data_IF_133249924825
#
_entry.id   IF_133249924825
#
_cell.length_a   1.000
_cell.length_b   1.000
_cell.length_c   1.000
_cell.angle_alpha   90.00
_cell.angle_beta   90.00
_cell.angle_gamma   90.00
#
_symmetry.space_group_name_H-M   'P 1'
#
loop_
_entity.id
_entity.type
_entity.pdbx_description
1 polymer ?
#
# COMPACT_ATOMS: atom_id res chain seq x y z
N UNK A 1 10.03 -17.05 -37.59
CA UNK A 1 10.47 -15.14 -37.34
C UNK A 1 9.46 -14.73 -36.94
N UNK A 2 9.02 -15.04 -35.65
CA UNK A 2 9.22 -13.94 -34.46
C UNK A 2 8.55 -12.62 -34.69
N UNK A 3 6.79 -12.73 -34.25
CA UNK A 3 6.64 -11.44 -34.37
C UNK A 3 6.39 -10.77 -32.85
N UNK A 4 7.78 -10.86 -32.83
CA UNK A 4 7.87 -10.09 -31.08
C UNK A 4 7.07 -8.91 -31.26
N UNK A 5 6.46 -8.61 -30.15
CA UNK A 5 5.58 -7.07 -30.02
C UNK A 5 6.59 -6.29 -30.42
N UNK A 6 6.23 -5.00 -31.14
CA UNK A 6 7.20 -3.86 -30.75
C UNK A 6 7.33 -3.23 -29.31
N UNK A 7 8.76 -3.04 -29.00
CA UNK A 7 8.83 -2.95 -27.62
C UNK A 7 7.98 -1.93 -26.56
N UNK A 8 7.22 -1.13 -27.71
CA UNK A 8 6.97 0.41 -27.20
C UNK A 8 5.57 -0.41 -26.63
N UNK A 9 4.57 -1.70 -27.10
CA UNK A 9 3.46 -2.20 -26.48
C UNK A 9 4.04 -2.99 -25.29
N UNK A 10 5.29 -3.58 -25.14
CA UNK A 10 6.31 -4.43 -24.27
C UNK A 10 4.89 -4.16 -22.78
N UNK A 11 5.05 -3.56 -22.17
CA UNK A 11 4.69 -2.39 -20.70
C UNK A 11 3.20 -3.10 -20.58
N UNK A 12 2.36 -2.56 -22.06
CA UNK A 12 0.82 -2.64 -21.89
C UNK A 12 0.78 -3.86 -22.45
N UNK A 13 0.99 -4.49 -23.09
CA UNK A 13 0.61 -6.15 -23.14
C UNK A 13 0.92 -6.85 -21.70
N UNK A 14 2.30 -6.36 -21.26
CA UNK A 14 3.07 -7.23 -19.78
C UNK A 14 1.21 -7.03 -18.77
N UNK A 15 0.67 -5.87 -18.72
CA UNK A 15 -0.33 -5.13 -17.83
C UNK A 15 -1.67 -5.81 -18.38
N UNK A 16 -1.75 -6.07 -18.94
CA UNK A 16 -3.06 -6.70 -19.30
C UNK A 16 -2.91 -8.23 -19.24
N UNK A 17 -1.99 -9.11 -19.22
CA UNK A 17 -2.01 -10.11 -18.59
C UNK A 17 -1.44 -10.62 -17.46
N UNK A 18 -1.24 -9.01 -16.63
CA UNK A 18 -1.11 -9.28 -15.05
C UNK A 18 -2.66 -9.54 -14.67
N UNK A 19 -3.22 -8.41 -15.56
CA UNK A 19 -4.92 -7.82 -14.76
C UNK A 19 -5.60 -9.72 -15.37
N UNK A 20 -5.58 -9.95 -16.23
CA UNK A 20 -6.20 -11.22 -16.74
C UNK A 20 -5.84 -12.13 -15.55
N UNK A 21 -4.14 -12.59 -15.27
CA UNK A 21 -3.98 -13.65 -14.26
C UNK A 21 -4.56 -13.45 -12.88
N UNK A 22 -4.93 -11.97 -12.81
CA UNK A 22 -5.07 -11.39 -11.52
C UNK A 22 -6.42 -11.73 -11.14
N UNK A 23 -7.17 -11.69 -12.00
CA UNK A 23 -8.76 -12.02 -12.79
C UNK A 23 -8.93 -13.60 -11.90
N UNK A 24 -8.10 -14.57 -12.48
CA UNK A 24 -7.67 -15.48 -12.87
C UNK A 24 -7.60 -16.36 -11.35
N UNK A 25 -7.30 -15.57 -10.81
CA UNK A 25 -6.40 -15.85 -9.23
C UNK A 25 -5.22 -16.70 -9.80
N UNK A 26 -4.51 -16.41 -10.83
CA UNK A 26 -3.28 -17.34 -10.94
C UNK A 26 -1.77 -16.03 -10.68
N UNK A 27 -1.66 -16.39 -9.51
CA UNK A 27 -0.83 -15.19 -8.65
C UNK A 27 0.31 -15.19 -9.23
N UNK A 28 1.29 -16.54 -10.08
CA UNK A 28 2.13 -16.27 -9.73
C UNK A 28 2.48 -15.87 -11.50
N UNK A 29 1.69 -16.03 -12.52
CA UNK A 29 1.42 -15.70 -13.54
C UNK A 29 1.12 -13.83 -13.26
N UNK A 30 0.26 -13.19 -13.04
CA UNK A 30 0.46 -11.86 -12.41
C UNK A 30 1.49 -10.98 -11.61
N UNK A 31 2.36 -11.89 -10.77
CA UNK A 31 3.36 -11.53 -9.99
C UNK A 31 4.39 -11.26 -11.66
N UNK A 32 4.29 -12.23 -12.34
CA UNK A 32 5.60 -12.56 -12.77
C UNK A 32 5.26 -11.04 -13.65
N UNK A 33 4.22 -11.25 -14.75
CA UNK A 33 3.91 -10.50 -15.47
C UNK A 33 3.96 -8.54 -15.34
N UNK A 34 3.41 -7.87 -13.71
CA UNK A 34 3.89 -6.88 -13.04
C UNK A 34 5.03 -6.66 -12.69
N UNK A 35 5.79 -7.95 -12.61
CA UNK A 35 7.21 -7.45 -12.30
C UNK A 35 8.06 -7.53 -13.70
N UNK A 36 7.86 -7.80 -14.55
CA UNK A 36 8.18 -7.53 -15.95
C UNK A 36 8.31 -6.31 -16.12
N UNK A 37 7.54 -5.16 -15.70
CA UNK A 37 6.74 -3.49 -15.94
C UNK A 37 8.19 -3.17 -15.00
N UNK A 38 8.16 -3.23 -13.89
CA UNK A 38 8.72 -2.65 -13.13
C UNK A 38 10.18 -3.10 -13.11
N UNK A 39 10.86 -4.27 -13.61
CA UNK A 39 12.09 -4.68 -13.98
C UNK A 39 12.89 -3.98 -15.17
N UNK A 40 11.93 -3.90 -16.17
CA UNK A 40 12.19 -3.69 -17.54
C UNK A 40 12.16 -2.39 -17.85
N UNK A 41 11.17 -1.80 -17.74
CA UNK A 41 10.30 -0.26 -17.78
C UNK A 41 10.05 0.52 -16.27
N UNK A 42 10.91 0.74 -15.55
CA UNK A 42 10.43 1.39 -14.33
C UNK A 42 10.62 3.01 -14.49
N UNK A 43 10.58 3.81 -15.62
CA UNK A 43 9.88 5.05 -15.75
C UNK A 43 8.95 5.01 -16.82
N UNK A 44 8.44 3.97 -16.63
CA UNK A 44 6.95 3.51 -17.66
C UNK A 44 5.48 4.31 -17.06
N UNK A 45 4.58 5.02 -17.18
CA UNK A 45 3.75 5.58 -16.55
C UNK A 45 2.75 4.20 -15.68
N UNK A 46 2.99 3.14 -16.11
CA UNK A 46 2.16 1.91 -15.32
C UNK A 46 3.23 1.20 -14.75
N UNK A 47 4.64 1.33 -14.42
CA UNK A 47 5.56 0.93 -13.52
C UNK A 47 4.90 1.27 -11.74
N UNK A 48 4.38 2.51 -11.56
CA UNK A 48 4.03 2.94 -10.32
C UNK A 48 2.46 1.98 -9.96
N UNK A 49 1.79 2.22 -10.87
CA UNK A 49 0.76 1.30 -10.67
C UNK A 49 1.27 -0.43 -10.40
N UNK A 50 1.76 -0.81 -11.84
CA UNK A 50 2.37 -2.40 -11.31
C UNK A 50 3.14 -2.68 -10.18
N UNK A 51 3.98 -2.24 -10.03
CA UNK A 51 4.65 -2.26 -8.55
C UNK A 51 3.48 -2.13 -7.19
N UNK A 52 2.17 -1.36 -7.25
CA UNK A 52 0.86 -1.52 -6.59
C UNK A 52 0.44 -2.67 -6.47
N UNK A 53 0.16 -3.45 -8.12
CA UNK A 53 -0.26 -4.35 -8.18
C UNK A 53 0.47 -5.71 -7.76
N UNK A 54 1.71 -5.72 -7.87
CA UNK A 54 2.69 -6.89 -7.02
C UNK A 54 2.30 -6.96 -5.91
N UNK A 55 1.76 -6.26 -5.38
CA UNK A 55 2.42 -6.32 -3.80
C UNK A 55 0.77 -6.97 -3.80
N UNK A 56 -0.22 -6.29 -4.12
CA UNK A 56 -1.43 -6.77 -4.22
C UNK A 56 -1.50 -8.60 -4.27
N UNK A 57 -0.70 -8.65 -5.32
CA UNK A 57 -0.95 -10.54 -5.79
C UNK A 57 0.06 -10.93 -4.87
N UNK A 58 1.05 -10.75 -4.07
CA UNK A 58 1.34 -11.55 -3.10
C UNK A 58 0.92 -11.13 -1.57
N UNK A 59 -0.18 -10.11 -1.17
CA UNK A 59 -0.97 -10.20 -0.41
C UNK A 59 -2.00 -11.37 -0.77
N UNK A 60 -2.85 -11.68 -2.04
CA UNK A 60 -4.18 -12.60 -2.53
C UNK A 60 -3.07 -14.07 -2.25
N UNK A 61 -1.98 -14.24 -2.49
CA UNK A 61 -0.84 -15.22 -2.63
C UNK A 61 -0.68 -15.87 -0.91
N UNK A 62 -0.87 -14.76 0.20
CA UNK A 62 -0.24 -15.18 1.13
C UNK A 62 1.10 -14.95 1.70
N UNK A 63 1.99 -14.14 0.78
CA UNK A 63 3.17 -13.90 0.81
C UNK A 63 3.76 -12.30 1.22
N UNK A 64 3.09 -12.06 2.25
CA UNK A 64 2.62 -11.08 3.13
C UNK A 64 4.47 -10.18 3.28
N UNK A 65 5.00 -10.89 3.38
CA UNK A 65 6.62 -9.81 3.28
C UNK A 65 7.02 -8.97 2.29
N UNK A 66 6.87 -10.11 1.29
CA UNK A 66 6.94 -9.71 -0.83
C UNK A 66 6.01 -8.82 -0.74
N UNK A 67 4.99 -9.18 -0.16
CA UNK A 67 3.72 -7.77 -0.53
C UNK A 67 4.49 -6.16 0.44
N UNK A 68 4.89 -6.52 1.50
CA UNK A 68 5.71 -5.54 2.10
C UNK A 68 6.32 -4.81 1.41
N UNK A 69 7.53 -5.16 0.94
CA UNK A 69 8.62 -5.06 0.21
C UNK A 69 8.35 -4.30 -1.52
N UNK A 70 7.60 -4.82 -1.63
CA UNK A 70 6.68 -4.40 -3.44
C UNK A 70 5.95 -2.76 -2.72
N UNK A 71 5.66 -2.39 -1.52
CA UNK A 71 4.93 -1.74 -1.11
C UNK A 71 5.78 -0.58 -0.91
N UNK A 72 6.65 -1.46 -0.01
CA UNK A 72 8.20 -0.09 0.23
C UNK A 72 8.92 0.44 -0.59
N UNK A 73 8.73 -0.47 -1.71
CA UNK A 73 9.61 -0.42 -3.04
C UNK A 73 8.53 0.62 -4.06
N UNK A 74 7.65 0.53 -3.94
CA UNK A 74 6.44 1.62 -4.50
C UNK A 74 6.92 3.12 -3.50
N UNK A 75 6.71 2.94 -2.41
CA UNK A 75 7.25 4.25 -1.79
C UNK A 75 8.32 5.18 -1.69
N UNK A 76 9.40 4.32 -1.95
CA UNK A 76 11.03 4.72 -2.33
C UNK A 76 10.81 5.05 -3.91
N UNK A 77 10.48 4.49 -4.48
CA UNK A 77 10.86 4.68 -6.04
C UNK A 77 9.86 5.67 -6.77
N UNK A 78 8.34 5.59 -6.49
CA UNK A 78 7.72 6.11 -7.03
C UNK A 78 7.11 7.79 -5.90
N UNK A 79 7.80 8.31 -5.28
CA UNK A 79 7.47 8.71 -3.92
C UNK A 79 6.26 10.09 -4.42
N UNK A 80 6.12 10.48 -5.40
CA UNK A 80 4.85 11.29 -6.05
C UNK A 80 3.90 10.55 -6.59
N UNK A 81 3.86 9.34 -6.66
CA UNK A 81 2.66 8.63 -7.29
C UNK A 81 1.02 8.92 -6.54
N UNK A 82 0.24 8.84 -7.07
CA UNK A 82 -1.05 9.23 -6.24
C UNK A 82 -1.45 7.84 -5.32
N UNK A 83 -0.75 6.57 -5.31
CA UNK A 83 -0.84 5.39 -4.40
C UNK A 83 0.00 5.58 -3.30
N UNK A 84 0.61 6.80 -3.32
CA UNK A 84 1.26 6.47 -2.02
C UNK A 84 0.34 6.77 -0.61
N UNK A 85 -0.53 6.99 -0.51
CA UNK A 85 -1.93 7.03 0.25
C UNK A 85 -2.38 5.20 0.79
N UNK A 86 -2.48 4.88 -0.63
CA UNK A 86 -2.68 3.41 -0.28
C UNK A 86 -1.85 2.36 -0.07
N UNK A 87 -0.22 2.29 -0.20
CA UNK A 87 0.73 2.40 0.07
C UNK A 87 1.22 2.13 1.66
N UNK A 88 0.74 3.62 1.74
CA UNK A 88 1.04 3.39 3.56
C UNK A 88 -0.06 2.90 4.16
N UNK A 89 -1.26 3.00 4.09
CA UNK A 89 -2.08 1.94 4.56
C UNK A 89 -1.87 0.77 4.83
N UNK A 90 -1.36 0.11 3.48
CA UNK A 90 -0.98 -1.68 3.53
C UNK A 90 0.25 -1.69 4.23
N UNK A 91 1.21 -0.75 4.67
CA UNK A 91 2.06 -1.21 5.29
C UNK A 91 1.72 -0.91 6.97
N UNK A 92 1.10 0.22 6.85
CA UNK A 92 0.17 0.36 8.39
C UNK A 92 -0.43 -0.63 8.61
N UNK A 93 -0.88 -1.31 7.87
CA UNK A 93 -2.01 -2.87 7.98
C UNK A 93 -1.65 -4.11 8.51
N UNK A 94 -0.23 -4.12 8.04
CA UNK A 94 0.73 -5.03 7.69
C UNK A 94 1.70 -5.07 9.52
N UNK A 95 2.23 -4.11 9.50
CA UNK A 95 2.58 -4.01 10.98
C UNK A 95 1.68 -4.05 12.17
N UNK A 96 0.40 -3.73 11.63
CA UNK A 96 -0.25 -4.04 12.64
C UNK A 96 -0.59 -5.24 12.94
N UNK A 97 -1.00 -6.21 11.90
CA UNK A 97 -1.50 -7.70 12.21
C UNK A 97 -0.07 -7.93 13.05
N UNK A 98 0.62 -7.80 12.41
CA UNK A 98 2.20 -8.35 13.23
C UNK A 98 2.08 -8.12 14.14
N UNK A 99 1.65 -7.33 14.96
CA UNK A 99 1.63 -6.57 16.24
C UNK A 99 3.01 -5.16 16.76
N UNK A 100 3.27 -5.12 15.22
CA UNK A 100 4.31 -4.11 15.56
C UNK A 100 3.90 -2.53 15.76
N UNK A 101 3.11 -2.64 16.74
CA UNK A 101 2.27 -1.25 16.84
C UNK A 101 3.27 -0.19 17.06
N UNK A 102 4.30 -0.19 17.32
CA UNK A 102 5.48 0.91 17.18
C UNK A 102 5.43 1.56 15.93
N UNK A 103 5.72 0.73 14.77
CA UNK A 103 5.92 0.92 14.06
C UNK A 103 4.38 1.37 12.69
N UNK A 104 3.62 0.95 13.30
CA UNK A 104 2.12 0.81 12.83
C UNK A 104 1.74 2.12 13.34
N UNK A 105 2.38 2.55 14.07
CA UNK A 105 1.85 4.10 14.69
C UNK A 105 2.50 5.14 14.31
N UNK A 106 3.99 5.01 14.10
CA UNK A 106 4.49 5.91 13.28
C UNK A 106 4.26 6.19 11.72
N UNK A 107 4.11 5.11 10.94
CA UNK A 107 3.13 5.02 9.40
C UNK A 107 2.61 5.94 9.68
N UNK A 108 1.61 6.04 10.50
CA UNK A 108 0.21 6.64 10.94
C UNK A 108 0.40 7.77 10.98
N UNK A 109 1.10 8.45 11.91
CA UNK A 109 1.94 9.92 12.29
C UNK A 109 2.19 10.25 10.69
N UNK A 110 2.92 9.84 10.49
CA UNK A 110 3.14 10.25 8.73
C UNK A 110 2.14 10.25 8.05
N UNK A 111 1.71 9.68 8.03
CA UNK A 111 0.51 9.63 6.82
C UNK A 111 -0.02 10.65 7.33
N UNK A 112 -0.97 11.06 8.45
CA UNK A 112 -1.70 12.54 8.69
C UNK A 112 -0.75 13.69 8.50
N UNK A 113 0.57 13.57 8.18
CA UNK A 113 1.16 15.22 8.30
C UNK A 113 1.52 14.80 6.88
N UNK A 114 2.00 13.92 6.00
CA UNK A 114 1.48 13.87 4.21
C UNK A 114 -0.23 14.12 3.92
N UNK A 115 -1.05 13.56 4.10
CA UNK A 115 -2.38 13.88 3.70
C UNK A 115 -3.17 13.93 4.73
N UNK A 116 -3.65 15.32 5.16
CA UNK A 116 -4.21 15.92 6.32
C UNK A 116 -5.70 15.85 6.00
N UNK A 117 -6.54 16.28 4.54
CA UNK A 117 -7.30 15.85 4.40
C UNK A 117 -7.76 14.81 3.56
N UNK A 118 -7.25 13.78 3.31
CA UNK A 118 -7.46 12.17 2.25
C UNK A 118 -8.83 11.83 3.37
N UNK A 119 -9.12 10.75 2.70
CA UNK A 119 -10.64 10.09 2.98
C UNK A 119 -10.22 8.75 4.35
N UNK A 120 -9.28 8.73 3.91
CA UNK A 120 -8.20 7.96 5.27
C UNK A 120 -7.71 8.41 6.34
N UNK A 121 -7.21 9.48 6.58
CA UNK A 121 -6.88 10.07 7.63
C UNK A 121 -7.57 10.20 8.80
N UNK A 122 -8.95 9.48 8.68
CA UNK A 122 -9.75 9.07 10.11
C UNK A 122 -9.22 7.99 11.00
N UNK A 123 -9.34 6.90 9.53
CA UNK A 123 -9.19 5.72 9.69
C UNK A 123 -7.72 5.48 10.39
N UNK A 124 -6.80 6.43 9.62
CA UNK A 124 -5.30 6.37 10.27
C UNK A 124 -4.73 6.99 11.57
N UNK A 125 -6.15 7.94 12.02
CA UNK A 125 -5.60 8.73 13.16
C UNK A 125 -6.21 7.58 14.50
N UNK A 126 -7.89 7.35 13.99
CA UNK A 126 -8.21 6.64 15.38
C UNK A 126 -7.13 5.10 15.74
N UNK A 127 -6.20 4.52 14.41
CA UNK A 127 -5.13 3.24 14.14
C UNK A 127 -4.04 3.44 14.96
N UNK A 128 -4.06 5.31 15.19
CA UNK A 128 -2.65 5.42 15.88
C UNK A 128 -3.21 5.47 17.29
N UNK A 129 -4.03 6.04 17.71
CA UNK A 129 -5.09 5.73 19.33
C UNK A 129 -4.90 4.30 19.79
N UNK A 130 -5.03 3.31 18.64
CA UNK A 130 -5.36 2.04 19.03
C UNK A 130 -3.84 0.95 19.01
N UNK A 131 -3.32 1.91 18.39
CA UNK A 131 -1.33 1.13 18.70
C UNK A 131 -0.99 1.92 20.42
N UNK A 132 -1.12 2.91 20.45
CA UNK A 132 -0.70 3.23 21.81
C UNK A 132 -1.32 2.70 22.84
N UNK A 133 -2.47 2.19 22.50
CA UNK A 133 -3.72 1.41 23.68
C UNK A 133 -2.87 0.00 23.75
N UNK A 134 -2.60 -0.49 22.55
CA UNK A 134 -2.26 -2.04 21.87
C UNK A 134 -0.58 -1.90 22.99
N UNK A 135 0.05 -0.80 22.55
CA UNK A 135 1.53 -0.76 23.76
C UNK A 135 1.23 -0.84 25.23
N UNK A 136 0.12 -0.18 25.73
CA UNK A 136 -0.72 0.21 26.92
C UNK A 136 0.18 1.42 27.07
N UNK A 137 0.44 2.06 26.38
CA UNK A 137 1.10 3.83 26.19
C UNK A 137 -0.18 4.05 26.49
N UNK A 138 -1.35 4.53 27.42
CA UNK A 138 -2.75 4.82 27.85
C UNK A 138 -3.25 6.26 27.52
N UNK A 139 -1.72 7.10 28.35
CA UNK A 139 -1.57 8.28 28.09
C UNK A 139 -1.65 8.88 26.96
N UNK A 140 -1.07 8.46 25.68
CA UNK A 140 -0.67 8.82 24.15
C UNK A 140 -2.16 8.44 23.25
N UNK A 141 -2.43 7.17 23.86
CA UNK A 141 -3.38 6.23 23.40
C UNK A 141 -4.77 7.45 23.46
N UNK A 142 -4.87 7.39 24.69
CA UNK A 142 -6.11 8.43 25.30
C UNK A 142 -6.12 10.24 23.96
N UNK A 143 -4.56 11.01 24.22
CA UNK A 143 -4.62 11.86 23.95
C UNK A 143 -4.87 12.05 22.41
N UNK A 144 -4.47 10.76 21.58
CA UNK A 144 -4.83 10.56 20.63
C UNK A 144 -6.05 10.11 20.38
N UNK A 145 -6.90 9.50 20.83
CA UNK A 145 -8.60 9.55 20.87
C UNK A 145 -9.12 11.06 20.84
N UNK A 146 -8.62 11.51 21.90
CA UNK A 146 -9.45 12.92 21.89
C UNK A 146 -8.82 13.98 20.61
N UNK A 147 -7.83 13.89 20.32
CA UNK A 147 -7.71 14.63 18.74
C UNK A 147 -8.17 14.07 17.97
N UNK A 148 -8.66 12.95 17.53
CA UNK A 148 -9.49 12.25 16.53
C UNK A 148 -10.79 12.47 17.12
N UNK A 149 -11.39 12.53 17.83
CA UNK A 149 -12.81 12.81 18.25
C UNK A 149 -13.30 14.56 18.00
N UNK A 150 -11.97 15.34 18.44
CA UNK A 150 -12.22 16.93 17.94
C UNK A 150 -12.29 17.19 16.81
N UNK A 151 -11.00 16.40 16.00
CA UNK A 151 -10.78 16.47 14.36
C UNK A 151 -11.82 15.84 13.68
N UNK A 152 -12.83 14.79 14.01
CA UNK A 152 -13.77 14.46 12.86
C UNK A 152 -14.73 14.27 13.94
N UNK A 153 -15.52 15.32 14.29
CA UNK A 153 -16.18 14.83 15.10
C UNK A 153 -18.04 13.72 14.93
N UNK A 154 -17.89 14.22 13.32
CA UNK A 154 -18.94 13.13 12.35
C UNK A 154 -18.42 11.78 12.44
N UNK A 155 -17.30 11.54 12.34
CA UNK A 155 -16.68 10.02 11.56
C UNK A 155 -17.64 9.17 12.31
N UNK A 156 -18.49 8.39 11.95
CA UNK A 156 -18.66 6.78 12.45
C UNK A 156 -17.86 5.92 12.46
N UNK A 157 -17.35 5.20 13.57
CA UNK A 157 -16.49 4.56 13.29
C UNK A 157 -17.00 3.08 13.29
N UNK A 158 -17.50 2.90 11.73
CA UNK A 158 -17.66 1.63 11.56
C UNK A 158 -16.57 -0.06 11.17
#
# INVERSE_FOLDING_TARGET
RDDYPNPKYAPRVSYLLGQFAQEMEAWDEAIAAYGSIVRNHPEHNLAPDSQYKLGQCHEEAGELDEALEAYVTLAGTYPKSPLIANVMLRINEHFYVKEDFAVAASVGVKFLEKFPNHEWTPKMAFRIGQCHYKLEEFLKGGEAFDRFAKRFPEQELT
#
